data_IF_395971884118
#
_entry.id   IF_395971884118
#
_cell.length_a   1.000
_cell.length_b   1.000
_cell.length_c   1.000
_cell.angle_alpha   90.00
_cell.angle_beta   90.00
_cell.angle_gamma   90.00
#
_symmetry.space_group_name_H-M   'P 1'
#
loop_
_entity.id
_entity.type
_entity.pdbx_description
1 polymer ?
#
# COMPACT_ATOMS: atom_id res chain seq x y z
N UNK A 1 9.17 23.50 5.53
CA UNK A 1 8.49 21.97 5.91
C UNK A 1 10.13 21.48 5.66
N UNK A 2 10.52 20.50 5.94
CA UNK A 2 11.83 19.88 5.95
C UNK A 2 11.68 18.81 4.55
N UNK A 3 12.57 18.25 3.89
CA UNK A 3 12.40 17.35 2.76
C UNK A 3 11.30 16.60 2.72
N UNK A 4 11.90 15.64 3.59
CA UNK A 4 11.32 14.48 4.25
C UNK A 4 9.68 14.67 4.53
N UNK A 5 9.13 15.75 5.23
CA UNK A 5 7.51 15.95 5.42
C UNK A 5 7.42 16.23 4.15
N UNK A 6 8.04 16.78 3.03
CA UNK A 6 7.17 17.17 1.70
C UNK A 6 6.85 15.71 0.76
N UNK A 7 8.25 15.06 0.56
CA UNK A 7 8.38 13.82 -0.09
C UNK A 7 6.81 12.60 0.77
N UNK A 8 7.18 12.28 1.97
CA UNK A 8 5.70 12.18 2.42
C UNK A 8 4.69 12.00 2.52
N UNK A 9 3.96 13.94 2.27
CA UNK A 9 2.68 14.39 1.03
C UNK A 9 2.73 13.89 0.38
N UNK A 10 4.01 13.90 -0.72
CA UNK A 10 3.30 13.51 -1.78
C UNK A 10 3.14 12.06 -2.31
N UNK A 11 4.10 11.08 -1.56
CA UNK A 11 3.36 9.83 -1.32
C UNK A 11 2.30 9.23 -1.41
N UNK A 12 1.57 10.13 -0.28
CA UNK A 12 0.31 10.18 0.61
C UNK A 12 -0.77 10.09 -0.55
N UNK A 13 -0.46 11.15 -1.03
CA UNK A 13 -1.32 11.91 -2.25
C UNK A 13 -1.39 10.85 -3.43
N UNK A 14 0.17 10.71 -3.88
CA UNK A 14 -0.35 9.88 -5.30
C UNK A 14 -1.09 8.58 -4.84
N UNK A 15 -0.53 7.91 -3.19
CA UNK A 15 -1.58 6.78 -2.70
C UNK A 15 -2.97 6.85 -3.07
N UNK A 16 -3.59 8.48 -2.35
CA UNK A 16 -4.72 8.96 -2.78
C UNK A 16 -5.75 8.80 -4.28
N UNK A 17 -4.58 9.43 -5.23
CA UNK A 17 -4.97 9.47 -6.80
C UNK A 17 -5.42 8.22 -6.95
N UNK A 18 -4.29 7.38 -6.98
CA UNK A 18 -4.47 5.67 -7.66
C UNK A 18 -5.44 5.73 -6.81
N UNK A 19 -5.55 4.88 -5.48
CA UNK A 19 -6.88 4.83 -4.64
C UNK A 19 -8.93 5.28 -5.21
N UNK A 20 -8.55 6.16 -5.86
CA UNK A 20 -9.57 6.91 -6.27
C UNK A 20 -9.82 6.52 -7.88
N UNK A 21 -8.89 7.11 -8.28
CA UNK A 21 -9.40 6.88 -9.82
C UNK A 21 -9.39 5.43 -10.47
N UNK A 22 -9.13 4.34 -9.21
CA UNK A 22 -8.83 2.67 -9.36
C UNK A 22 -10.07 2.06 -8.85
N UNK A 23 -11.25 2.41 -9.01
CA UNK A 23 -12.57 2.81 -8.02
C UNK A 23 -13.46 1.42 -9.19
N UNK A 24 -12.45 0.98 -10.63
CA UNK A 24 -13.07 0.02 -11.33
C UNK A 24 -12.99 -1.42 -10.47
N UNK A 25 -13.93 -2.26 -11.09
CA UNK A 25 -13.93 -3.87 -10.17
C UNK A 25 -13.03 -4.77 -11.14
N UNK A 26 -12.04 -5.36 -10.22
CA UNK A 26 -11.19 -6.76 -11.04
C UNK A 26 -11.61 -7.69 -10.77
N UNK A 27 -11.25 -9.25 -11.84
CA UNK A 27 -11.66 -10.17 -11.58
C UNK A 27 -10.60 -11.06 -10.57
N UNK A 28 -10.89 -11.59 -9.48
CA UNK A 28 -10.13 -11.65 -8.64
C UNK A 28 -10.20 -13.56 -8.84
N UNK A 29 -9.39 -14.56 -9.15
CA UNK A 29 -9.44 -15.76 -9.60
C UNK A 29 -8.55 -16.43 -8.43
N UNK A 30 -9.26 -16.73 -7.57
CA UNK A 30 -8.65 -17.45 -6.13
C UNK A 30 -8.99 -19.58 -6.50
N UNK A 31 -7.73 -20.04 -7.10
CA UNK A 31 -8.42 -21.36 -7.38
C UNK A 31 -9.15 -21.97 -8.12
N UNK A 32 -10.26 -22.05 -7.86
CA UNK A 32 -11.56 -21.63 -8.73
C UNK A 32 -13.01 -21.21 -8.59
N UNK A 33 -12.43 -20.21 -7.62
CA UNK A 33 -13.37 -18.92 -6.88
C UNK A 33 -13.47 -17.57 -7.97
N UNK A 34 -14.29 -17.22 -8.69
CA UNK A 34 -14.61 -16.01 -9.43
C UNK A 34 -14.84 -15.10 -8.87
N UNK A 35 -14.65 -14.16 -7.86
CA UNK A 35 -15.00 -13.06 -7.37
C UNK A 35 -14.70 -11.25 -8.00
N UNK A 36 -15.52 -10.26 -7.99
CA UNK A 36 -15.38 -9.66 -8.66
C UNK A 36 -15.14 -8.76 -7.11
N UNK A 37 -14.06 -7.76 -7.26
CA UNK A 37 -13.87 -6.81 -5.95
C UNK A 37 -13.20 -5.96 -6.31
N UNK A 38 -13.81 -4.49 -5.94
CA UNK A 38 -13.53 -3.11 -6.75
C UNK A 38 -11.73 -2.96 -5.87
N UNK A 39 -10.98 -2.29 -6.81
CA UNK A 39 -9.71 -2.48 -6.67
C UNK A 39 -9.68 -1.42 -5.93
N UNK A 40 -10.39 -0.30 -5.21
CA UNK A 40 -10.59 0.44 -4.41
C UNK A 40 -10.24 -0.56 -3.00
N UNK A 41 -10.34 -1.36 -2.85
CA UNK A 41 -9.98 -2.63 -1.46
C UNK A 41 -8.70 -2.95 -1.72
N UNK A 42 -8.46 -3.54 -2.96
CA UNK A 42 -6.82 -3.84 -2.66
C UNK A 42 -6.42 -3.24 -2.77
N UNK A 43 -6.02 -2.28 -3.00
CA UNK A 43 -4.79 -1.35 -3.38
C UNK A 43 -4.41 -0.69 -2.16
N UNK A 44 -5.34 -0.26 -1.36
CA UNK A 44 -5.42 0.12 0.24
C UNK A 44 -4.72 -1.09 1.09
N UNK A 45 -4.97 -2.21 0.70
CA UNK A 45 -4.35 -3.42 2.01
C UNK A 45 -3.21 -3.53 1.40
N UNK A 46 -3.10 -3.55 -0.20
CA UNK A 46 -1.46 -3.85 -0.37
C UNK A 46 -0.57 -2.88 -0.29
N UNK A 47 -1.35 -1.48 -0.47
CA UNK A 47 -0.14 -0.46 0.56
C UNK A 47 0.18 -0.66 2.51
N UNK A 48 -1.04 -1.19 3.05
CA UNK A 48 -0.45 -1.17 4.23
C UNK A 48 0.10 -2.56 4.36
N UNK A 49 -0.06 -3.45 3.52
CA UNK A 49 1.01 -4.77 3.81
C UNK A 49 2.36 -4.11 3.24
N UNK A 50 2.89 -3.25 2.50
CA UNK A 50 4.18 -2.97 1.80
C UNK A 50 4.40 -2.56 3.07
N UNK A 51 3.80 -1.39 3.18
CA UNK A 51 4.62 -0.83 4.81
C UNK A 51 4.85 -0.98 5.91
N UNK A 52 3.82 -1.92 6.54
CA UNK A 52 3.84 -3.01 7.65
C UNK A 52 5.27 -4.11 7.50
N UNK A 53 5.32 -4.50 6.12
CA UNK A 53 6.59 -5.12 5.41
C UNK A 53 7.90 -4.37 5.99
N UNK A 54 8.15 -3.11 5.23
CA UNK A 54 9.10 -2.17 5.71
C UNK A 54 9.23 -2.04 6.61
N UNK A 55 8.35 -1.84 7.63
CA UNK A 55 8.26 -1.13 9.13
C UNK A 55 9.04 -2.19 9.69
N UNK A 56 8.43 -3.91 9.59
CA UNK A 56 8.94 -5.12 10.30
C UNK A 56 10.27 -4.94 10.02
N UNK A 57 10.62 -4.72 8.66
CA UNK A 57 11.91 -5.10 8.18
C UNK A 57 13.23 -3.77 8.83
N UNK A 58 12.90 -2.79 8.93
CA UNK A 58 13.68 -1.70 9.25
C UNK A 58 13.25 -2.01 10.73
N UNK A 59 12.97 -2.27 11.66
CA UNK A 59 12.72 -2.65 13.27
C UNK A 59 13.69 -3.85 13.10
N UNK A 60 13.85 -4.51 12.31
CA UNK A 60 14.74 -5.83 12.61
C UNK A 60 16.41 -5.60 12.24
N UNK A 61 16.14 -4.73 11.33
CA UNK A 61 17.35 -3.72 10.77
C UNK A 61 17.76 -3.36 12.14
N UNK A 62 17.29 -2.74 12.27
CA UNK A 62 17.67 -1.29 14.24
C UNK A 62 18.00 -2.28 15.07
N UNK A 63 17.31 -3.24 15.29
CA UNK A 63 17.64 -4.34 16.26
C UNK A 63 18.95 -5.16 16.35
N UNK A 64 19.82 -5.21 15.38
CA UNK A 64 21.21 -5.88 14.67
C UNK A 64 21.88 -4.78 14.70
N UNK A 65 22.01 -3.53 14.93
CA UNK A 65 23.26 -2.56 15.13
C UNK A 65 23.09 -1.82 15.93
N UNK A 66 22.59 -2.42 17.54
CA UNK A 66 22.44 -1.78 18.63
C UNK A 66 23.11 -3.32 19.80
#
# INVERSE_FOLDING_TARGET
>A
MKPQTIALIVIALIALIIIIQNSHSVWFHLLFWRMSIPLIIIVPLMLLIGFAGGFLVAKMKGKKDS
#
